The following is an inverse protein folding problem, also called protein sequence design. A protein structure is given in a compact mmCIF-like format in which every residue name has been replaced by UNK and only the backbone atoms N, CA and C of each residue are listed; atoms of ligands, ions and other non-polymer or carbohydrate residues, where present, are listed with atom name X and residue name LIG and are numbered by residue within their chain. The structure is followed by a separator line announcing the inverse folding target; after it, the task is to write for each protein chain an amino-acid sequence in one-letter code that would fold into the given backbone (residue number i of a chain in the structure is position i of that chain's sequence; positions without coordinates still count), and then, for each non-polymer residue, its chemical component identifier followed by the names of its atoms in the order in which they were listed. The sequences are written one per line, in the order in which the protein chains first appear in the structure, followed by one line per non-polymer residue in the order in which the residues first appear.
data_IF_211608662136
#
_entry.id   IF_211608662136
#
_cell.length_a   1.000
_cell.length_b   1.000
_cell.length_c   1.000
_cell.angle_alpha   90.00
_cell.angle_beta   90.00
_cell.angle_gamma   90.00
#
_symmetry.space_group_name_H-M   'P 1'
#
loop_
_entity.id
_entity.type
_entity.pdbx_description
1 polymer ?
#
# COMPACT_ATOMS: atom_id res chain seq x y z
N UNK A 1 -46.16 -4.55 46.62
CA UNK A 1 -46.56 -4.35 44.83
C UNK A 1 -45.07 -5.41 44.07
N UNK A 2 -45.43 -6.14 43.55
CA UNK A 2 -44.02 -6.78 42.81
C UNK A 2 -43.70 -6.05 41.57
N UNK A 3 -42.71 -4.82 41.48
CA UNK A 3 -42.40 -4.67 40.08
C UNK A 3 -41.71 -6.01 38.73
N UNK A 4 -43.04 -6.34 38.24
CA UNK A 4 -42.34 -7.12 36.89
C UNK A 4 -41.29 -5.81 36.18
N UNK A 5 -39.92 -6.50 36.11
CA UNK A 5 -39.38 -5.96 35.17
C UNK A 5 -39.18 -6.81 33.59
N UNK A 6 -39.67 -6.11 32.66
CA UNK A 6 -39.59 -6.40 31.60
C UNK A 6 -38.08 -6.56 30.96
N UNK A 7 -37.52 -8.11 30.85
CA UNK A 7 -36.17 -8.14 30.56
C UNK A 7 -36.08 -8.88 28.93
N UNK A 8 -34.58 -8.19 28.90
CA UNK A 8 -34.39 -8.70 27.04
C UNK A 8 -34.62 -9.69 27.06
N UNK A 9 -35.38 -10.32 25.58
CA UNK A 9 -35.30 -11.62 25.41
C UNK A 9 -34.12 -12.38 24.70
N UNK A 10 -34.31 -13.47 24.49
CA UNK A 10 -32.90 -13.79 24.18
C UNK A 10 -33.09 -13.67 22.65
N UNK A 11 -34.63 -13.95 21.94
CA UNK A 11 -34.67 -14.03 20.35
C UNK A 11 -34.12 -12.62 20.38
N UNK A 12 -34.57 -11.65 21.30
CA UNK A 12 -34.46 -9.98 20.48
C UNK A 12 -32.96 -9.68 20.35
N UNK A 13 -32.31 -10.59 21.34
CA UNK A 13 -30.85 -10.77 20.82
C UNK A 13 -30.26 -11.26 19.50
N UNK A 14 -30.76 -12.33 19.49
CA UNK A 14 -30.89 -12.72 18.37
C UNK A 14 -30.75 -12.39 17.15
N UNK A 15 -32.14 -11.71 17.26
CA UNK A 15 -32.70 -10.78 15.86
C UNK A 15 -31.42 -9.39 15.93
N UNK A 16 -30.67 -9.20 16.73
CA UNK A 16 -30.07 -8.12 16.72
C UNK A 16 -28.74 -8.56 16.11
N UNK A 17 -28.52 -9.74 16.50
CA UNK A 17 -26.82 -10.70 15.90
C UNK A 17 -27.21 -10.62 14.51
N UNK A 18 -28.34 -11.10 14.16
CA UNK A 18 -28.70 -11.56 12.49
C UNK A 18 -28.88 -10.04 11.74
N UNK A 19 -29.23 -9.05 12.04
CA UNK A 19 -29.33 -7.45 11.66
C UNK A 19 -27.64 -7.54 11.34
N UNK A 20 -26.55 -7.37 12.76
CA UNK A 20 -25.12 -6.93 12.34
C UNK A 20 -24.64 -7.80 11.42
N UNK A 21 -24.82 -9.27 11.36
CA UNK A 21 -24.50 -9.99 10.35
C UNK A 21 -24.49 -9.84 8.96
N UNK A 22 -25.73 -9.16 8.89
CA UNK A 22 -25.95 -8.89 7.61
C UNK A 22 -25.56 -7.64 7.25
N UNK A 23 -25.19 -6.66 8.22
CA UNK A 23 -24.33 -5.25 7.86
C UNK A 23 -22.48 -5.98 7.54
N UNK A 24 -22.52 -6.14 8.72
CA UNK A 24 -21.06 -6.61 8.37
C UNK A 24 -20.63 -7.50 6.90
N UNK A 25 -21.34 -8.18 6.51
CA UNK A 25 -21.03 -8.71 5.74
C UNK A 25 -21.15 -8.12 3.96
N UNK A 26 -22.24 -6.82 4.16
CA UNK A 26 -22.30 -5.60 3.16
C UNK A 26 -20.52 -4.87 3.33
N UNK A 27 -20.27 -4.34 4.81
CA UNK A 27 -19.69 -3.35 5.13
C UNK A 27 -18.06 -3.82 4.45
N UNK A 28 -17.42 -5.40 4.71
CA UNK A 28 -16.26 -6.29 5.22
C UNK A 28 -15.84 -5.98 3.55
N UNK A 29 -16.21 -6.20 2.59
CA UNK A 29 -15.81 -6.59 1.25
C UNK A 29 -15.95 -4.39 0.85
N UNK A 30 -16.33 -3.85 1.07
CA UNK A 30 -16.29 -2.24 0.49
C UNK A 30 -14.88 -1.95 1.37
N UNK A 31 -15.21 -1.99 2.92
CA UNK A 31 -13.71 -1.52 3.69
C UNK A 31 -12.59 -2.40 3.05
N UNK A 32 -12.43 -3.73 2.47
CA UNK A 32 -11.47 -4.30 1.61
C UNK A 32 -10.90 -3.87 0.64
N UNK A 33 -11.90 -3.40 -0.24
CA UNK A 33 -11.77 -2.80 -1.40
C UNK A 33 -11.21 -1.10 -1.37
N UNK A 34 -11.44 -0.41 -0.29
CA UNK A 34 -11.27 0.70 0.07
C UNK A 34 -9.48 0.76 0.42
N UNK A 35 -9.44 -0.19 1.49
CA UNK A 35 -8.32 -0.32 1.95
C UNK A 35 -6.95 -0.84 0.77
N UNK A 36 -7.57 -1.89 -0.04
CA UNK A 36 -6.43 -2.30 -1.42
C UNK A 36 -6.25 -1.15 -2.29
N UNK A 37 -7.61 -0.02 -2.71
CA UNK A 37 -7.04 1.30 -3.72
C UNK A 37 -6.31 1.90 -2.63
N UNK A 38 -6.65 2.44 -1.46
CA UNK A 38 -5.21 2.99 -0.63
C UNK A 38 -4.31 2.32 -0.87
N UNK A 39 -3.55 1.15 -0.61
CA UNK A 39 -2.47 0.85 -0.81
C UNK A 39 -1.55 0.81 -2.41
N UNK A 40 -2.73 0.34 -3.54
CA UNK A 40 -2.52 0.67 -4.68
C UNK A 40 -2.22 2.21 -5.04
N UNK A 41 -2.57 3.02 -4.72
CA UNK A 41 -2.12 4.79 -4.64
C UNK A 41 -1.14 5.13 -3.93
N UNK A 42 -0.97 4.43 -2.81
CA UNK A 42 0.32 4.14 -1.90
C UNK A 42 1.11 3.99 -2.81
N UNK A 43 1.62 2.74 -3.30
CA UNK A 43 2.41 2.24 -4.37
C UNK A 43 2.63 3.06 -4.94
N UNK A 44 1.63 3.53 -5.84
CA UNK A 44 1.69 4.69 -7.15
C UNK A 44 2.63 5.47 -6.89
N UNK A 45 2.06 6.27 -5.49
CA UNK A 45 2.86 7.92 -5.26
C UNK A 45 4.28 7.34 -4.88
N UNK A 46 4.63 6.26 -4.03
CA UNK A 46 5.85 5.49 -3.79
C UNK A 46 6.76 5.65 -5.17
N UNK A 47 6.08 5.10 -5.75
CA UNK A 47 6.93 4.93 -7.63
C UNK A 47 7.25 6.20 -7.90
N UNK A 48 6.51 6.91 -7.88
CA UNK A 48 6.49 8.30 -8.36
C UNK A 48 7.89 8.78 -7.96
N UNK A 49 7.77 9.37 -6.59
CA UNK A 49 8.84 9.68 -5.23
C UNK A 49 9.73 8.89 -5.82
N UNK A 50 9.95 7.79 -6.04
CA UNK A 50 11.46 7.18 -5.88
C UNK A 50 12.07 7.42 -7.27
N UNK A 51 11.20 7.55 -7.97
CA UNK A 51 11.88 7.91 -9.97
C UNK A 51 12.16 9.47 -9.78
N UNK A 52 11.31 10.17 -9.53
CA UNK A 52 11.90 11.57 -9.48
C UNK A 52 12.38 11.74 -8.29
N UNK A 53 13.03 11.12 -7.46
CA UNK A 53 14.51 11.10 -6.57
C UNK A 53 15.57 10.64 -7.25
N UNK A 54 15.51 9.48 -8.28
CA UNK A 54 16.50 8.71 -9.02
C UNK A 54 16.76 9.91 -9.96
N UNK A 55 15.76 10.76 -10.66
CA UNK A 55 16.57 11.39 -11.50
C UNK A 55 17.08 12.64 -10.77
N UNK A 56 16.67 13.12 -9.72
CA UNK A 56 17.97 14.58 -8.75
C UNK A 56 18.85 13.80 -8.78
N UNK A 57 19.04 12.42 -8.11
CA UNK A 57 20.52 11.66 -7.93
C UNK A 57 21.05 11.80 -9.07
N UNK A 58 20.43 11.67 -10.42
CA UNK A 58 20.97 11.46 -11.85
C UNK A 58 21.61 13.05 -12.11
N UNK A 59 21.59 13.64 -11.57
CA UNK A 59 21.86 14.89 -12.08
C UNK A 59 23.39 15.04 -11.89
N UNK A 60 24.03 14.51 -10.63
CA UNK A 60 24.89 14.93 -9.91
C UNK A 60 25.51 13.36 -9.99
N UNK A 61 25.25 12.68 -10.55
CA UNK A 61 26.01 11.39 -10.38
C UNK A 61 25.97 10.84 -11.58
N UNK A 62 26.70 9.71 -12.31
CA UNK A 62 27.09 8.98 -13.46
C UNK A 62 25.91 7.43 -12.73
N UNK A 63 25.25 7.35 -13.99
CA UNK A 63 23.83 6.09 -14.34
C UNK A 63 24.36 4.79 -13.75
N UNK A 64 25.66 4.48 -13.80
CA UNK A 64 26.60 3.42 -13.08
C UNK A 64 26.20 3.22 -11.51
N UNK A 65 26.07 4.43 -11.20
CA UNK A 65 25.89 4.33 -9.91
C UNK A 65 24.59 4.44 -9.73
N UNK A 66 23.47 4.61 -9.97
CA UNK A 66 21.70 4.68 -9.46
C UNK A 66 21.60 3.60 -9.56
N UNK A 67 20.93 3.03 -8.58
CA UNK A 67 20.39 1.67 -8.00
C UNK A 67 19.27 1.96 -6.70
N UNK A 68 18.53 1.44 -6.38
CA UNK A 68 17.47 1.44 -5.15
C UNK A 68 18.69 1.20 -4.19
N UNK A 69 19.22 0.68 -4.09
CA UNK A 69 20.74 0.60 -2.94
C UNK A 69 21.24 1.81 -2.69
N UNK A 70 21.09 2.49 -3.68
CA UNK A 70 22.34 3.66 -3.31
C UNK A 70 21.61 5.09 -3.44
N UNK A 71 20.42 4.74 -3.42
CA UNK A 71 19.05 5.71 -2.99
C UNK A 71 18.95 5.96 -1.45
N UNK A 72 18.97 4.44 -0.72
CA UNK A 72 18.94 3.73 0.36
C UNK A 72 20.11 4.58 1.11
N UNK A 73 21.62 4.43 0.79
CA UNK A 73 22.57 4.99 1.27
C UNK A 73 22.80 6.21 1.03
N UNK A 74 21.99 7.01 0.25
CA UNK A 74 22.28 8.61 0.12
C UNK A 74 21.30 9.43 0.58
N UNK A 75 20.08 8.60 1.67
CA UNK A 75 18.68 8.64 1.99
C UNK A 75 17.47 9.56 1.19
N UNK A 76 17.64 9.48 0.11
CA UNK A 76 16.73 9.45 -0.92
C UNK A 76 15.04 8.95 -0.80
N UNK A 77 15.39 7.11 0.02
CA UNK A 77 14.30 6.71 -0.02
C UNK A 77 14.60 6.08 1.94
N UNK A 78 13.61 6.06 2.16
CA UNK A 78 13.62 5.46 3.71
C UNK A 78 13.62 4.09 3.51
N UNK A 79 13.91 3.49 4.86
CA UNK A 79 14.20 2.16 4.97
C UNK A 79 13.15 1.08 4.24
N UNK A 80 11.98 1.88 5.12
CA UNK A 80 10.28 1.08 4.47
C UNK A 80 9.87 1.21 3.03
N UNK A 81 10.64 1.90 1.97
CA UNK A 81 10.60 2.07 0.53
C UNK A 81 11.46 0.97 0.51
N UNK A 82 12.51 1.06 0.53
CA UNK A 82 13.65 0.16 0.22
C UNK A 82 13.06 -1.61 0.55
N UNK A 83 12.49 -1.92 1.55
CA UNK A 83 11.88 -2.94 2.07
C UNK A 83 10.99 -3.27 0.95
N UNK A 84 9.72 -2.17 0.74
CA UNK A 84 8.84 -2.30 -0.42
C UNK A 84 8.98 -2.68 -1.82
N UNK A 85 9.91 -2.08 -2.06
CA UNK A 85 11.03 -2.27 -3.57
C UNK A 85 11.08 -3.57 -3.64
N UNK A 86 12.08 -3.90 -2.82
CA UNK A 86 12.88 -5.34 -2.55
C UNK A 86 11.92 -6.22 -2.37
N UNK A 87 11.02 -6.53 -1.67
CA UNK A 87 9.99 -7.56 -1.80
C UNK A 87 8.93 -7.66 -2.82
N UNK A 88 8.70 -6.22 -3.41
CA UNK A 88 7.91 -6.41 -4.65
C UNK A 88 9.29 -6.70 -5.76
N UNK A 89 9.84 -6.91 -5.50
CA UNK A 89 11.24 -7.37 -6.61
C UNK A 89 11.38 -5.68 -7.55
N UNK A 90 11.44 -5.13 -7.60
CA UNK A 90 11.28 -3.71 -8.17
C UNK A 90 13.07 -3.20 -8.35
N UNK A 91 13.53 -3.28 -9.56
CA UNK A 91 14.33 -2.31 -9.89
C UNK A 91 14.78 -0.90 -10.43
N UNK A 92 15.20 -0.11 -10.47
CA UNK A 92 15.84 1.09 -11.20
C UNK A 92 16.02 0.94 -12.59
N UNK A 93 15.39 1.45 -13.51
CA UNK A 93 16.33 1.27 -15.16
C UNK A 93 15.75 3.00 -15.83
N UNK A 94 16.68 3.17 -16.33
CA UNK A 94 16.43 4.28 -16.89
C UNK A 94 15.87 3.61 -18.63
N UNK A 95 15.17 4.47 -18.70
CA UNK A 95 14.00 4.43 -20.48
C UNK A 95 15.12 4.96 -21.61
N UNK A 96 15.49 4.60 -22.22
CA UNK A 96 16.21 4.66 -23.19
C UNK A 96 15.84 5.40 -24.34
N UNK A 97 14.33 5.80 -24.65
CA UNK A 97 13.96 6.42 -25.19
C UNK A 97 13.73 7.96 -24.40
N UNK A 98 12.89 7.76 -23.83
CA UNK A 98 12.44 8.99 -23.00
C UNK A 98 13.59 9.40 -21.90
N UNK A 99 14.55 8.85 -21.41
CA UNK A 99 16.08 9.44 -21.05
C UNK A 99 15.46 9.05 -19.00
N UNK A 100 14.21 8.79 -19.09
CA UNK A 100 13.50 9.05 -17.86
C UNK A 100 13.72 7.25 -16.75
N UNK A 101 13.54 7.60 -15.37
CA UNK A 101 14.03 6.44 -14.64
C UNK A 101 12.48 5.85 -14.61
N UNK A 102 12.64 4.66 -14.34
CA UNK A 102 11.61 3.71 -14.00
C UNK A 102 12.00 2.80 -13.55
N UNK A 103 10.25 2.30 -12.85
CA UNK A 103 11.08 1.17 -11.93
C UNK A 103 10.24 -0.27 -12.35
N UNK A 104 11.08 -1.00 -13.08
CA UNK A 104 10.51 -2.47 -13.73
C UNK A 104 10.67 -3.56 -12.66
N UNK A 105 9.83 -4.73 -13.26
CA UNK A 105 9.64 -5.76 -12.23
C UNK A 105 10.70 -6.86 -12.03
N UNK A 106 11.37 -7.61 -11.50
CA UNK A 106 13.04 -8.34 -12.20
C UNK A 106 12.46 -9.50 -11.29
N UNK A 107 11.64 -10.07 -11.27
CA UNK A 107 10.71 -10.86 -10.57
C UNK A 107 9.93 -11.76 -11.90
N UNK A 108 9.74 -11.12 -13.11
CA UNK A 108 8.79 -11.67 -14.27
C UNK A 108 9.71 -12.52 -15.10
N UNK A 109 10.56 -13.32 -14.82
CA UNK A 109 10.72 -14.46 -15.44
C UNK A 109 10.02 -15.83 -15.18
#
# INVERSE_FOLDING_TARGET
MKKIRKGFTLIEMVIVLFIISLLLLIMIPNLTKQRDNANKKSNEALRTTVVSQAGLYSEDHSEDEINIGTLKKANYISQKQFDKLNNAKLDLKKDKETGEWTLVDTGSH
#
